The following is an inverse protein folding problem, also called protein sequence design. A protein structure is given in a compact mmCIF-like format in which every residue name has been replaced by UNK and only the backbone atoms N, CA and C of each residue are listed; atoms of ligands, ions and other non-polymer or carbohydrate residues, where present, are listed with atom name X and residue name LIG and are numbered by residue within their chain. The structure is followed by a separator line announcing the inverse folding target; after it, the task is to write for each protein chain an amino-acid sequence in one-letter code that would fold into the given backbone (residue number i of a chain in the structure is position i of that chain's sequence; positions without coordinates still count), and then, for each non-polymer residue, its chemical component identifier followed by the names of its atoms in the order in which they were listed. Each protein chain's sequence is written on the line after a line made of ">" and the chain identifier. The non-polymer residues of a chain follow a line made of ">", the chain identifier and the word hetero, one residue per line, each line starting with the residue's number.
data_IF_839013675055
#
_entry.id   IF_839013675055
#
_cell.length_a   1.000
_cell.length_b   1.000
_cell.length_c   1.000
_cell.angle_alpha   90.00
_cell.angle_beta   90.00
_cell.angle_gamma   90.00
#
_symmetry.space_group_name_H-M   'P 1'
#
loop_
_entity.id
_entity.type
_entity.pdbx_description
1 polymer ?
#
# COMPACT_ATOMS: atom_id res chain seq x y z
N UNK A 1 -8.26 6.93 -3.71
CA UNK A 1 -9.57 7.05 -4.43
C UNK A 1 -9.77 5.95 -5.28
N UNK A 2 -8.90 6.09 -6.14
CA UNK A 2 -9.32 5.19 -7.67
C UNK A 2 -9.74 3.58 -7.58
N UNK A 3 -8.65 2.84 -6.22
CA UNK A 3 -9.25 1.68 -6.12
C UNK A 3 -10.42 1.14 -5.07
N UNK A 4 -10.96 2.67 -4.11
CA UNK A 4 -11.66 2.36 -3.75
C UNK A 4 -10.90 2.50 -2.23
N UNK A 5 -10.00 2.97 -1.94
CA UNK A 5 -9.27 2.86 -0.69
C UNK A 5 -9.17 4.93 -0.35
N UNK A 6 -8.98 5.15 0.70
CA UNK A 6 -8.62 6.47 1.31
C UNK A 6 -7.07 6.13 1.86
N UNK A 7 -6.27 7.35 1.64
CA UNK A 7 -4.62 8.03 2.19
C UNK A 7 -4.87 8.87 2.95
N UNK A 8 -5.03 8.85 4.14
CA UNK A 8 -5.21 10.39 4.97
C UNK A 8 -4.35 11.05 5.43
N UNK A 9 -2.82 10.53 4.66
CA UNK A 9 -1.50 11.58 5.18
C UNK A 9 -0.94 12.35 3.92
N UNK A 10 -1.75 12.52 2.52
CA UNK A 10 -1.44 13.79 2.22
C UNK A 10 -2.35 13.39 1.25
N UNK A 11 -2.94 14.78 0.95
CA UNK A 11 -3.61 15.20 -0.02
C UNK A 11 -3.29 14.86 -1.51
N UNK A 12 -3.96 14.33 -2.86
CA UNK A 12 -3.90 14.31 -4.26
C UNK A 12 -2.50 15.43 -4.31
N UNK A 13 -1.88 14.97 -5.32
CA UNK A 13 -0.40 15.96 -6.22
C UNK A 13 0.03 16.74 -5.03
N UNK A 14 0.20 16.46 -3.66
CA UNK A 14 0.97 16.61 -2.26
C UNK A 14 2.23 15.98 -2.79
N UNK A 15 3.61 16.19 -1.63
CA UNK A 15 4.61 15.05 -2.06
C UNK A 15 4.28 14.33 -0.50
N UNK A 16 4.69 13.25 -0.81
CA UNK A 16 5.27 11.94 0.15
C UNK A 16 5.75 12.63 1.13
N UNK A 17 5.55 12.31 2.95
CA UNK A 17 6.31 12.62 3.63
C UNK A 17 6.29 11.43 5.21
N UNK A 18 7.09 12.05 5.65
CA UNK A 18 7.07 11.13 7.19
C UNK A 18 5.99 11.41 7.99
N UNK A 19 5.25 10.21 8.01
CA UNK A 19 4.19 9.88 9.50
C UNK A 19 4.64 9.43 10.63
N UNK A 20 4.03 9.98 11.48
CA UNK A 20 4.23 9.32 12.64
C UNK A 20 3.36 7.80 12.85
N UNK A 21 4.45 7.54 13.74
CA UNK A 21 3.30 6.00 14.29
C UNK A 21 2.16 6.17 15.10
N UNK A 22 2.12 6.97 15.55
CA UNK A 22 0.93 7.35 16.37
C UNK A 22 -0.64 8.06 15.50
N UNK A 23 0.17 8.96 14.83
CA UNK A 23 -1.30 9.10 13.33
C UNK A 23 -1.37 8.00 12.21
N UNK A 24 -0.41 7.12 12.46
CA UNK A 24 -0.88 6.01 11.61
C UNK A 24 -2.02 4.99 12.03
N UNK A 25 -1.88 5.00 13.58
CA UNK A 25 -2.61 4.01 14.51
C UNK A 25 -3.50 4.80 14.88
N UNK A 26 -4.13 5.87 14.79
CA UNK A 26 -4.92 6.69 15.27
C UNK A 26 -5.88 7.01 13.58
N UNK A 27 -5.21 5.99 12.27
CA UNK A 27 -6.17 6.14 11.42
C UNK A 27 -6.67 4.80 11.22
N UNK A 28 -6.21 3.65 12.15
CA UNK A 28 -7.03 2.59 12.16
C UNK A 28 -7.30 1.93 10.46
N UNK A 29 -6.10 1.58 10.08
CA UNK A 29 -5.96 1.22 8.69
C UNK A 29 -6.48 -0.17 8.66
N UNK A 30 -7.30 -0.14 7.34
CA UNK A 30 -7.55 -1.93 7.58
C UNK A 30 -6.42 -2.83 6.92
N UNK A 31 -5.59 -2.34 5.99
CA UNK A 31 -4.66 -2.61 4.82
C UNK A 31 -3.54 -1.49 5.25
N UNK A 32 -2.25 -2.70 5.07
CA UNK A 32 -1.00 -2.15 5.05
C UNK A 32 -0.29 -2.23 3.56
N UNK A 33 -0.08 -1.35 2.67
CA UNK A 33 0.39 -1.33 1.19
C UNK A 33 2.06 -1.81 1.21
N UNK A 34 2.70 -2.38 1.18
CA UNK A 34 4.14 -2.30 1.11
C UNK A 34 4.59 -2.49 -0.16
N UNK A 35 5.56 -1.26 -0.68
CA UNK A 35 6.28 -1.04 -1.75
C UNK A 35 7.39 -0.66 -2.03
N UNK A 36 8.41 -0.50 -0.80
CA UNK A 36 9.60 -0.33 -0.90
C UNK A 36 10.70 -0.09 -2.36
N UNK A 37 11.19 1.13 -2.71
CA UNK A 37 11.89 1.00 -3.79
C UNK A 37 12.88 0.18 -3.95
N UNK A 38 13.09 -0.40 -5.20
CA UNK A 38 14.40 -1.40 -5.49
C UNK A 38 13.85 -2.57 -4.80
N UNK A 39 12.96 -3.14 -4.51
CA UNK A 39 12.80 -4.46 -3.61
C UNK A 39 11.35 -5.33 -5.04
N UNK A 40 11.46 -5.01 -5.51
CA UNK A 40 10.14 -5.90 -6.58
C UNK A 40 8.87 -5.80 -5.57
N UNK A 41 8.25 -7.12 -5.68
CA UNK A 41 7.21 -8.01 -4.76
C UNK A 41 7.88 -8.53 -3.43
N UNK A 42 9.71 -7.91 -3.63
CA UNK A 42 10.00 -9.14 -2.63
C UNK A 42 10.45 -8.40 -1.09
N UNK A 43 9.71 -7.60 -0.67
CA UNK A 43 9.49 -7.00 0.62
C UNK A 43 9.06 -8.37 1.78
N UNK A 44 9.76 -8.16 2.87
CA UNK A 44 9.12 -8.71 3.52
C UNK A 44 8.13 -8.31 4.79
N UNK A 45 6.78 -8.87 5.11
CA UNK A 45 5.84 -8.26 5.53
C UNK A 45 6.43 -8.44 7.08
N UNK A 46 7.22 -9.50 7.30
CA UNK A 46 7.59 -10.18 9.01
C UNK A 46 8.60 -8.96 9.67
N UNK A 47 9.68 -8.26 8.30
CA UNK A 47 10.09 -7.10 8.69
C UNK A 47 9.44 -6.15 9.35
N UNK A 48 8.27 -5.44 8.44
CA UNK A 48 7.16 -4.46 9.31
C UNK A 48 6.93 -4.71 10.39
N UNK A 49 6.19 -6.13 10.74
CA UNK A 49 5.83 -6.43 11.69
C UNK A 49 6.76 -6.53 13.12
N UNK A 50 7.85 -6.82 12.51
CA UNK A 50 9.15 -6.47 14.10
C UNK A 50 9.19 -5.26 14.71
N UNK A 51 8.81 -4.27 13.61
CA UNK A 51 9.26 -2.88 13.88
C UNK A 51 8.14 -2.44 14.95
N UNK A 52 7.06 -3.14 15.21
CA UNK A 52 6.38 -2.91 16.19
C UNK A 52 5.51 -1.81 16.15
N UNK A 53 4.77 -2.00 15.04
CA UNK A 53 3.40 -0.86 14.73
C UNK A 53 2.57 -1.61 15.20
N UNK A 54 2.07 -2.32 16.01
CA UNK A 54 1.05 -3.16 16.87
C UNK A 54 -0.54 -2.55 15.78
N UNK A 55 -0.47 -2.76 14.26
CA UNK A 55 -1.74 -2.34 13.79
C UNK A 55 -2.72 -3.88 13.87
N UNK A 56 -3.67 -3.89 13.36
CA UNK A 56 -4.81 -4.73 13.52
C UNK A 56 -4.90 -4.92 11.58
N UNK A 57 -4.05 -4.80 11.30
CA UNK A 57 -4.11 -4.42 9.41
C UNK A 57 -3.97 -5.47 8.56
N UNK A 58 -4.13 -5.85 7.89
CA UNK A 58 -3.93 -6.81 6.44
C UNK A 58 -3.08 -6.10 5.50
N UNK A 59 -1.64 -6.84 5.78
CA UNK A 59 -0.13 -6.41 4.71
C UNK A 59 -0.36 -7.25 3.92
N UNK A 60 0.11 -6.10 2.86
CA UNK A 60 -0.07 -6.96 1.47
C UNK A 60 1.71 -5.84 1.19
N UNK A 61 2.15 -6.74 0.17
CA UNK A 61 3.66 -6.69 -0.50
C UNK A 61 3.41 -6.28 -1.78
N UNK A 62 3.19 -5.26 -3.11
CA UNK A 62 3.06 -4.98 -4.01
C UNK A 62 4.75 -4.46 -4.59
N UNK A 63 4.62 -4.55 -5.89
CA UNK A 63 6.02 -4.71 -7.01
C UNK A 63 5.73 -3.05 -6.73
N UNK A 64 7.09 -2.84 -6.36
CA UNK A 64 7.14 -1.04 -6.08
C UNK A 64 7.00 -0.30 -7.75
N UNK A 65 7.40 -1.01 -8.79
CA UNK A 65 7.32 -0.22 -10.33
C UNK A 65 5.47 -0.28 -10.36
N UNK A 66 4.55 -0.44 -9.60
CA UNK A 66 3.24 -0.05 -9.83
C UNK A 66 2.93 0.97 -8.81
N UNK A 67 3.79 1.54 -7.82
CA UNK A 67 3.29 2.85 -7.49
C UNK A 67 3.98 3.71 -6.93
N UNK A 68 5.75 3.72 -7.22
CA UNK A 68 6.56 4.48 -6.52
C UNK A 68 7.33 5.38 -7.81
N UNK A 69 5.99 5.24 -9.23
CA UNK A 69 6.31 6.68 -10.26
C UNK A 69 5.22 7.01 -10.90
N UNK A 70 5.12 7.90 -11.65
CA UNK A 70 3.81 7.99 -12.82
C UNK A 70 4.52 7.20 -13.98
N UNK A 71 3.46 6.19 -13.98
CA UNK A 71 3.84 5.76 -15.48
C UNK A 71 2.68 5.14 -16.16
N UNK A 72 2.65 4.61 -17.10
CA UNK A 72 1.36 3.83 -17.05
C UNK A 72 1.04 2.67 -15.90
N UNK A 73 2.15 1.78 -15.70
CA UNK A 73 2.25 0.77 -14.57
C UNK A 73 1.01 1.11 -13.71
N UNK A 74 0.54 2.35 -13.82
CA UNK A 74 -0.01 2.92 -12.42
C UNK A 74 -1.81 2.62 -12.24
N UNK A 75 -2.21 2.28 -13.48
CA UNK A 75 -3.68 1.52 -14.33
C UNK A 75 -3.67 -0.10 -13.33
N UNK A 76 -2.29 -0.90 -13.28
CA UNK A 76 -2.25 -2.19 -12.99
C UNK A 76 -1.97 -2.07 -11.20
N UNK A 77 -1.03 -1.11 -10.82
CA UNK A 77 -1.29 -0.55 -9.39
C UNK A 77 -2.93 -0.30 -9.10
N UNK A 78 -3.45 0.18 -9.75
CA UNK A 78 -5.21 0.33 -9.06
C UNK A 78 -5.91 -0.86 -9.14
N UNK A 79 -5.58 -1.57 -10.33
CA UNK A 79 -6.42 -2.96 -10.60
C UNK A 79 -5.73 -3.55 -9.32
N UNK A 80 -4.13 -3.94 -9.06
CA UNK A 80 -3.85 -4.69 -8.10
C UNK A 80 -4.37 -4.10 -6.54
N UNK A 81 -4.64 -2.96 -6.37
CA UNK A 81 -5.00 -2.21 -4.98
C UNK A 81 -6.99 -2.54 -4.83
N UNK A 82 -7.45 -2.57 -6.05
CA UNK A 82 -9.15 -3.30 -5.83
C UNK A 82 -9.06 -4.71 -5.49
N UNK A 83 -8.59 -5.48 -6.52
CA UNK A 83 -8.09 -6.67 -5.87
C UNK A 83 -7.95 -7.18 -4.28
N UNK A 84 -7.11 -5.98 -3.64
CA UNK A 84 -6.92 -6.37 -2.16
C UNK A 84 -7.97 -6.05 -1.69
N UNK A 85 -8.39 -4.78 -2.03
CA UNK A 85 -9.31 -4.14 -1.02
C UNK A 85 -10.87 -4.85 -1.51
N UNK A 86 -11.22 -5.61 -1.92
CA UNK A 86 -12.58 -6.18 -2.74
C UNK A 86 -12.57 -7.29 -3.40
N UNK A 87 -11.68 -8.21 -2.94
CA UNK A 87 -11.63 -9.46 -3.04
C UNK A 87 -11.66 -10.02 -4.59
N UNK A 88 -11.47 -9.03 -5.64
CA UNK A 88 -11.48 -9.86 -6.84
C UNK A 88 -10.16 -10.17 -6.97
N UNK A 89 -10.44 -11.47 -7.56
CA UNK A 89 -9.27 -12.31 -7.99
C UNK A 89 -8.94 -11.68 -9.13
N UNK A 90 -7.60 -11.13 -9.82
CA UNK A 90 -7.00 -11.50 -10.98
C UNK A 90 -7.23 -13.50 -11.53
N UNK A 91 -8.74 -13.39 -12.78
CA UNK A 91 -8.39 -14.71 -13.18
C UNK A 91 -6.82 -14.53 -13.80
N UNK A 92 -5.97 -15.75 -13.36
CA UNK A 92 -4.52 -16.09 -13.48
C UNK A 92 -4.67 -16.42 -14.86
N UNK A 93 -4.28 -15.70 -15.75
CA UNK A 93 -3.97 -16.12 -17.12
C UNK A 93 -2.52 -16.61 -17.14
#
# INVERSE_FOLDING_TARGET
>A
DAAGGAYPFADPGERSGEVSREAVAAADPEYVILHPCGKGDRADPDEFRERGWGLDAEIHVVDDSLLNQPSPNLIAGVERLAGIFHGIDEAAD
#
